data_IF_851155101611
#
_entry.id   IF_851155101611
#
_cell.length_a   1.000
_cell.length_b   1.000
_cell.length_c   1.000
_cell.angle_alpha   90.00
_cell.angle_beta   90.00
_cell.angle_gamma   90.00
#
_symmetry.space_group_name_H-M   'P 1'
#
loop_
_entity.id
_entity.type
_entity.pdbx_description
1 polymer ?
#
# COMPACT_ATOMS: atom_id res chain seq x y z
N UNK A 1 -2.01 -9.86 7.40
CA UNK A 1 -1.61 -8.73 6.54
C UNK A 1 -0.34 -8.40 7.63
N UNK A 2 0.84 -8.75 7.63
CA UNK A 2 2.09 -8.31 8.39
C UNK A 2 1.87 -6.73 8.71
N UNK A 3 2.50 -5.79 9.58
CA UNK A 3 2.72 -4.77 9.77
C UNK A 3 3.72 -4.30 8.67
N UNK A 4 4.91 -5.00 8.25
CA UNK A 4 5.73 -4.34 6.87
C UNK A 4 5.31 -4.31 5.73
N UNK A 5 3.94 -5.48 5.43
CA UNK A 5 3.20 -5.50 4.47
C UNK A 5 2.03 -4.43 4.28
N UNK A 6 1.25 -4.18 4.93
CA UNK A 6 0.66 -2.67 5.41
C UNK A 6 1.47 -1.41 5.20
N UNK A 7 2.80 -1.25 5.71
CA UNK A 7 3.04 0.03 5.52
C UNK A 7 3.38 0.14 3.64
N UNK A 8 4.22 -0.74 3.56
CA UNK A 8 4.70 -1.17 2.00
C UNK A 8 3.49 -0.67 1.05
N UNK A 9 2.81 -1.50 1.14
CA UNK A 9 1.47 -1.68 0.39
C UNK A 9 0.79 0.31 1.00
N UNK A 10 1.12 1.03 2.09
CA UNK A 10 0.35 2.26 2.54
C UNK A 10 1.69 3.50 1.18
N UNK A 11 3.16 3.10 1.22
CA UNK A 11 3.71 4.05 0.76
C UNK A 11 3.67 3.87 -1.00
N UNK A 12 3.40 2.49 -1.37
CA UNK A 12 3.08 2.57 -2.51
C UNK A 12 1.99 3.36 -3.31
N UNK A 13 0.79 3.24 -2.80
CA UNK A 13 -0.58 3.65 -2.75
C UNK A 13 -0.35 5.49 -2.20
N UNK A 14 0.74 5.92 -1.48
CA UNK A 14 0.18 7.52 -1.13
C UNK A 14 0.67 8.51 -2.20
N UNK A 15 0.28 9.16 -2.52
CA UNK A 15 0.37 10.55 -3.64
C UNK A 15 1.61 11.34 -3.28
N UNK A 16 1.97 11.55 -2.31
CA UNK A 16 2.81 11.87 -1.78
C UNK A 16 4.44 11.58 -1.06
N UNK A 17 4.21 10.23 -1.24
CA UNK A 17 5.50 9.34 -1.74
C UNK A 17 6.00 9.27 -2.95
N UNK A 18 5.19 9.68 -3.63
CA UNK A 18 5.50 9.20 -5.56
C UNK A 18 6.95 10.10 -5.83
N UNK A 19 7.04 10.67 -4.93
CA UNK A 19 8.43 12.17 -5.91
C UNK A 19 9.66 11.01 -5.29
N UNK A 20 9.63 10.41 -3.89
CA UNK A 20 10.76 9.61 -3.35
C UNK A 20 10.65 8.44 -4.50
N UNK A 21 9.60 7.65 -4.75
CA UNK A 21 9.75 6.32 -5.27
C UNK A 21 10.26 6.80 -6.26
N UNK A 22 9.97 7.77 -7.40
CA UNK A 22 11.17 8.22 -8.38
C UNK A 22 12.30 8.63 -8.10
N UNK A 23 12.38 9.28 -7.05
CA UNK A 23 14.33 9.55 -6.83
C UNK A 23 15.02 8.49 -6.99
N UNK A 24 14.33 7.71 -5.88
CA UNK A 24 14.69 5.72 -5.87
C UNK A 24 15.05 5.34 -7.01
N UNK A 25 14.13 5.45 -7.86
CA UNK A 25 14.13 4.83 -9.10
C UNK A 25 15.33 5.03 -10.31
N UNK A 26 15.62 6.57 -10.04
CA UNK A 26 16.70 7.34 -11.09
C UNK A 26 17.57 6.36 -10.64
N UNK A 27 18.00 6.69 -9.16
CA UNK A 27 19.39 6.13 -8.07
C UNK A 27 19.58 4.67 -8.50
N UNK A 28 18.60 4.01 -8.41
CA UNK A 28 19.18 2.60 -8.70
C UNK A 28 18.97 2.33 -9.80
N UNK A 29 18.48 3.14 -11.08
CA UNK A 29 18.29 2.41 -12.72
C UNK A 29 20.22 3.00 -13.02
N UNK A 30 20.91 3.92 -12.41
CA UNK A 30 22.10 4.26 -12.22
C UNK A 30 23.00 3.15 -12.13
N UNK A 31 22.56 2.28 -11.53
CA UNK A 31 23.62 1.41 -10.75
C UNK A 31 23.90 -0.03 -11.42
N UNK A 32 22.69 -0.47 -12.00
CA UNK A 32 22.92 -2.07 -12.64
C UNK A 32 22.16 -2.57 -13.75
N UNK A 33 22.15 -2.99 -14.69
CA UNK A 33 21.96 -4.04 -15.60
C UNK A 33 21.06 -5.29 -14.85
N UNK A 34 19.55 -5.03 -15.46
CA UNK A 34 18.70 -6.43 -15.10
C UNK A 34 17.12 -5.90 -15.46
N UNK A 35 16.46 -7.44 -15.59
CA UNK A 35 15.62 -6.79 -16.27
C UNK A 35 14.31 -6.26 -15.47
N UNK A 36 13.47 -5.68 -15.75
CA UNK A 36 12.41 -4.74 -15.32
C UNK A 36 11.35 -5.67 -13.89
N UNK A 37 11.61 -7.41 -14.05
CA UNK A 37 10.92 -7.76 -12.96
C UNK A 37 11.47 -7.86 -12.18
N UNK A 38 13.07 -7.95 -12.18
CA UNK A 38 14.04 -8.40 -10.94
C UNK A 38 14.31 -6.48 -10.45
N UNK A 39 14.18 -5.64 -10.96
CA UNK A 39 13.96 -4.69 -10.49
C UNK A 39 12.81 -3.78 -9.83
N UNK A 40 11.57 -4.50 -10.29
CA UNK A 40 10.21 -4.33 -9.04
C UNK A 40 10.58 -4.85 -7.84
N UNK A 41 10.87 -6.02 -8.02
CA UNK A 41 11.70 -7.58 -6.94
C UNK A 41 11.98 -6.67 -5.83
N UNK A 42 13.12 -5.99 -6.16
CA UNK A 42 14.55 -5.05 -5.08
C UNK A 42 13.61 -4.18 -4.74
N UNK A 43 12.96 -3.45 -5.68
CA UNK A 43 12.44 -2.38 -5.15
C UNK A 43 11.49 -2.30 -4.07
N UNK A 44 10.76 -3.17 -3.93
CA UNK A 44 9.96 -3.39 -2.55
C UNK A 44 10.66 -4.03 -1.17
N UNK A 45 12.18 -4.53 -1.59
CA UNK A 45 12.74 -4.79 -0.33
C UNK A 45 13.97 -3.62 0.19
N UNK A 46 14.19 -2.56 -0.79
CA UNK A 46 14.94 -1.92 -0.22
C UNK A 46 14.53 -0.44 -0.60
N UNK A 47 13.55 0.00 -0.97
CA UNK A 47 13.09 1.11 -0.64
C UNK A 47 12.62 1.70 0.20
N UNK A 48 12.16 0.71 1.49
CA UNK A 48 12.27 1.52 2.93
C UNK A 48 13.49 2.06 3.20
N UNK A 49 14.91 1.12 3.44
CA UNK A 49 15.56 1.35 3.98
C UNK A 49 16.21 3.12 3.18
N UNK A 50 15.89 3.00 1.98
CA UNK A 50 16.58 4.51 1.46
C UNK A 50 15.94 5.84 2.15
N UNK A 51 14.43 5.51 1.85
CA UNK A 51 13.61 6.16 2.31
C UNK A 51 13.62 6.64 3.71
N UNK A 52 14.06 5.70 4.82
CA UNK A 52 14.14 6.19 5.93
C UNK A 52 15.58 7.19 6.14
N UNK A 53 16.49 6.53 5.42
CA UNK A 53 17.77 7.47 5.26
C UNK A 53 17.53 8.72 4.05
N UNK A 54 16.49 9.06 3.22
CA UNK A 54 16.45 9.94 2.61
C UNK A 54 15.46 10.92 3.38
N UNK A 55 14.83 10.78 4.20
CA UNK A 55 13.92 11.46 5.02
C UNK A 55 14.64 12.49 6.36
N UNK A 56 15.91 12.47 6.24
CA UNK A 56 16.58 12.56 7.43
C UNK A 56 17.14 14.05 6.70
N UNK A 57 17.11 14.29 5.75
CA UNK A 57 17.48 15.65 4.89
C UNK A 57 16.58 16.53 5.39
N UNK A 58 17.46 18.15 5.43
CA UNK A 58 16.28 19.09 6.28
C UNK A 58 15.22 19.76 5.30
N UNK A 59 15.24 19.33 4.17
CA UNK A 59 14.06 19.75 2.64
C UNK A 59 12.78 18.91 3.23
N UNK A 60 12.85 17.68 3.81
CA UNK A 60 11.55 17.11 3.68
C UNK A 60 10.53 17.22 5.21
N UNK A 61 9.16 17.52 4.22
CA UNK A 61 8.26 17.43 5.23
C UNK A 61 7.90 16.48 6.00
N UNK A 62 7.36 17.02 7.19
CA UNK A 62 6.78 16.48 8.29
C UNK A 62 6.56 14.95 8.36
N UNK A 63 5.21 15.13 7.35
CA UNK A 63 4.22 13.49 6.87
C UNK A 63 5.21 13.10 6.15
N UNK A 64 6.72 13.07 5.44
CA UNK A 64 7.15 12.22 4.79
C UNK A 64 8.27 11.19 6.23
N UNK A 65 8.52 12.39 6.96
CA UNK A 65 9.58 11.84 7.97
C UNK A 65 8.55 10.83 8.78
N UNK A 66 6.99 11.12 9.36
CA UNK A 66 6.65 9.95 9.72
C UNK A 66 6.47 8.76 9.00
N UNK A 67 6.25 8.89 7.52
CA UNK A 67 5.47 7.72 6.93
C UNK A 67 7.03 7.21 6.41
N UNK A 68 8.04 7.86 6.56
CA UNK A 68 9.36 6.87 6.23
C UNK A 68 9.42 5.99 7.53
N UNK A 69 9.20 6.15 9.24
CA UNK A 69 9.07 6.14 10.80
C UNK A 69 8.88 4.27 10.38
N UNK A 70 7.63 4.23 9.80
CA UNK A 70 6.41 3.40 9.50
C UNK A 70 5.58 3.59 10.59
N UNK A 71 4.39 2.74 10.60
CA UNK A 71 3.31 2.60 11.52
C UNK A 71 3.61 1.90 13.43
N UNK A 72 3.24 2.12 14.21
CA UNK A 72 3.32 1.74 15.71
C UNK A 72 2.85 0.66 15.51
N UNK A 73 3.44 -0.19 16.09
CA UNK A 73 3.37 -1.76 15.77
C UNK A 73 2.09 -2.69 16.94
N UNK A 74 1.28 -1.53 17.25
CA UNK A 74 -0.01 -2.01 17.85
C UNK A 74 -0.70 -0.83 16.96
N UNK A 75 -2.06 -2.31 16.51
CA UNK A 75 -3.01 -1.82 15.17
C UNK A 75 -4.45 -1.97 16.40
N UNK A 76 -5.35 -1.04 15.50
CA UNK A 76 -6.49 -1.19 16.52
C UNK A 76 -7.45 -2.13 15.09
N UNK A 77 -8.77 -3.14 15.19
CA UNK A 77 -9.35 -3.92 14.59
C UNK A 77 -10.73 -3.38 14.67
N UNK A 78 -11.75 -3.57 13.55
CA UNK A 78 -12.64 -3.20 13.44
C UNK A 78 -13.72 -4.66 12.41
N UNK A 79 -15.06 -4.97 13.19
CA UNK A 79 -15.40 -5.47 12.52
C UNK A 79 -16.62 -4.57 11.52
N UNK A 80 -16.76 -3.57 11.46
CA UNK A 80 -17.59 -2.60 10.98
C UNK A 80 -16.84 -1.09 10.84
N UNK A 81 -17.14 0.04 10.35
CA UNK A 81 -16.28 1.07 9.39
C UNK A 81 -17.24 1.80 8.40
N UNK A 82 -17.24 3.06 8.90
CA UNK A 82 -18.20 3.99 8.55
C UNK A 82 -17.24 5.02 8.11
N UNK A 83 -17.40 5.41 6.51
CA UNK A 83 -16.46 6.18 5.45
C UNK A 83 -17.22 6.84 4.84
N UNK A 84 -17.30 8.21 4.75
CA UNK A 84 -17.92 9.04 3.53
C UNK A 84 -19.30 8.46 3.67
N UNK A 85 -20.14 8.35 4.51
CA UNK A 85 -21.72 7.71 4.70
C UNK A 85 -21.85 5.93 4.24
N UNK A 86 -20.62 5.46 4.07
CA UNK A 86 -20.79 4.13 3.46
C UNK A 86 -20.41 2.68 4.81
N UNK A 87 -21.39 2.29 5.20
CA UNK A 87 -20.79 1.21 6.28
C UNK A 87 -20.92 0.25 5.30
N UNK A 88 -19.32 -0.60 5.89
CA UNK A 88 -18.33 -1.46 5.70
C UNK A 88 -18.43 -2.20 6.84
N UNK A 89 -18.75 -3.50 6.25
CA UNK A 89 -18.37 -4.93 7.45
C UNK A 89 -17.46 -6.49 7.01
N UNK A 90 -16.61 -6.73 7.91
CA UNK A 90 -16.24 -8.10 7.61
C UNK A 90 -16.97 -9.00 7.41
N UNK A 91 -16.51 -10.10 6.38
CA UNK A 91 -17.39 -10.93 5.78
C UNK A 91 -18.20 -12.25 7.30
N UNK A 92 -16.95 -11.80 8.13
CA UNK A 92 -17.49 -12.86 9.11
C UNK A 92 -18.92 -12.08 10.38
N UNK A 93 -18.68 -11.13 10.01
CA UNK A 93 -19.51 -10.42 11.02
C UNK A 93 -20.92 -10.50 9.85
N UNK A 94 -20.90 -10.28 8.37
CA UNK A 94 -21.82 -10.25 7.19
C UNK A 94 -22.60 -11.59 7.82
N UNK A 95 -21.92 -12.67 7.62
CA UNK A 95 -22.08 -14.17 7.90
C UNK A 95 -23.51 -14.36 8.13
N UNK A 96 -23.89 -13.66 9.70
CA UNK A 96 -24.92 -14.04 10.29
C UNK A 96 -26.11 -13.05 9.95
N UNK A 97 -25.94 -12.22 9.02
CA UNK A 97 -27.06 -10.68 8.35
C UNK A 97 -27.97 -11.37 7.80
N UNK A 98 -28.92 -10.47 7.54
CA UNK A 98 -30.29 -10.89 6.35
C UNK A 98 -29.64 -10.13 5.24
N UNK A 99 -29.04 -8.68 5.40
CA UNK A 99 -28.38 -7.95 4.63
C UNK A 99 -26.43 -8.14 4.39
N UNK A 100 -25.79 -7.80 3.64
CA UNK A 100 -24.44 -8.02 3.94
C UNK A 100 -23.73 -6.72 3.04
N UNK A 101 -22.69 -5.98 3.56
CA UNK A 101 -21.95 -5.26 3.28
C UNK A 101 -20.66 -5.11 3.24
N UNK A 102 -20.10 -6.47 3.26
CA UNK A 102 -18.99 -7.18 3.15
C UNK A 102 -17.98 -6.87 1.83
N UNK A 103 -18.77 -6.49 0.64
CA UNK A 103 -18.20 -6.26 -0.43
C UNK A 103 -17.68 -5.28 -0.83
N UNK A 104 -16.29 -4.71 -1.65
CA UNK A 104 -16.23 -4.12 -2.26
C UNK A 104 -15.27 -4.23 -3.85
N UNK A 105 -15.07 -2.71 -4.47
CA UNK A 105 -14.54 -2.57 -5.69
C UNK A 105 -13.19 -1.90 -5.90
N UNK A 106 -12.36 -2.01 -6.52
CA UNK A 106 -10.97 -1.09 -6.64
C UNK A 106 -11.02 -0.86 -8.32
N UNK A 107 -10.98 0.34 -9.28
CA UNK A 107 -10.73 0.27 -9.87
C UNK A 107 -9.21 0.52 -10.33
N UNK A 108 -8.14 0.02 -10.42
CA UNK A 108 -6.68 -0.21 -10.10
C UNK A 108 -5.96 -0.10 -11.32
N UNK A 109 -5.01 0.81 -11.68
CA UNK A 109 -3.94 0.47 -12.93
C UNK A 109 -3.09 -0.59 -12.70
N UNK A 110 -3.22 -1.52 -13.40
CA UNK A 110 -2.39 -2.57 -13.32
C UNK A 110 -1.30 -2.85 -14.61
N UNK A 111 -0.17 -2.89 -14.60
CA UNK A 111 0.76 -3.65 -15.19
C UNK A 111 0.76 -4.99 -15.23
N UNK A 112 0.93 -5.56 -16.80
CA UNK A 112 0.70 -7.00 -16.60
C UNK A 112 1.97 -7.21 -17.88
N UNK A 113 2.48 -8.85 -17.89
CA UNK A 113 3.46 -8.93 -18.12
C UNK A 113 2.78 -10.50 -18.57
N UNK A 114 3.32 -10.96 -19.90
CA UNK A 114 2.74 -11.55 -20.48
C UNK A 114 3.50 -13.39 -20.09
N UNK A 115 4.58 -12.86 -19.47
CA UNK A 115 5.75 -13.70 -18.89
C UNK A 115 7.29 -13.03 -18.55
N UNK A 116 7.94 -13.94 -17.81
CA UNK A 116 9.41 -13.48 -16.92
C UNK A 116 9.73 -12.94 -18.06
N UNK A 117 10.12 -13.48 -19.46
CA UNK A 117 11.03 -12.69 -20.13
C UNK A 117 10.04 -11.81 -21.35
N UNK A 118 8.54 -11.47 -21.07
CA UNK A 118 8.21 -10.02 -21.46
C UNK A 118 8.66 -8.69 -21.51
N UNK A 119 9.13 -8.04 -22.09
CA UNK A 119 9.80 -6.86 -22.46
C UNK A 119 9.06 -5.79 -22.52
N UNK A 120 7.66 -5.86 -23.15
CA UNK A 120 7.03 -5.19 -22.93
C UNK A 120 5.36 -5.02 -22.42
N UNK A 121 5.30 -4.78 -21.18
CA UNK A 121 4.53 -5.25 -20.32
C UNK A 121 3.20 -3.78 -20.81
N UNK A 122 2.06 -4.57 -20.84
CA UNK A 122 0.89 -3.71 -20.72
C UNK A 122 0.03 -3.07 -19.53
N UNK A 123 0.00 -2.15 -19.83
CA UNK A 123 -0.81 -1.19 -18.28
C UNK A 123 -2.58 -0.82 -18.88
N UNK A 124 -3.52 -1.60 -17.63
CA UNK A 124 -4.28 -1.33 -18.18
C UNK A 124 -5.53 -1.29 -17.02
N UNK A 125 -6.47 -0.34 -16.86
CA UNK A 125 -7.21 -0.24 -15.33
C UNK A 125 -8.40 -1.58 -15.50
N UNK A 126 -8.04 -2.26 -14.36
CA UNK A 126 -8.36 -3.50 -13.80
C UNK A 126 -9.61 -3.27 -12.91
N UNK A 127 -11.11 -4.08 -13.10
CA UNK A 127 -12.10 -3.93 -12.12
C UNK A 127 -11.29 -5.10 -11.03
N UNK A 128 -11.66 -5.06 -9.53
CA UNK A 128 -11.51 -5.85 -8.81
C UNK A 128 -12.50 -5.67 -7.68
N UNK A 129 -12.90 -6.97 -7.24
CA UNK A 129 -13.75 -7.16 -6.55
C UNK A 129 -13.69 -8.20 -5.29
N UNK A 130 -13.95 -7.85 -3.96
CA UNK A 130 -13.53 -8.42 -3.12
C UNK A 130 -14.70 -8.39 -1.62
N UNK A 131 -14.51 -9.41 -0.98
CA UNK A 131 -14.57 -9.14 0.53
C UNK A 131 -13.99 -9.21 1.58
N UNK A 132 -14.51 -7.81 2.25
CA UNK A 132 -13.58 -7.38 3.34
C UNK A 132 -13.15 -8.73 4.35
N UNK A 133 -12.07 -9.35 4.70
CA UNK A 133 -11.96 -10.20 6.03
C UNK A 133 -11.19 -9.36 7.44
N UNK A 134 -10.52 -8.22 6.95
CA UNK A 134 -9.96 -7.78 8.28
C UNK A 134 -10.50 -6.24 8.14
N UNK A 135 -9.78 -5.60 9.07
CA UNK A 135 -10.55 -3.96 9.08
C UNK A 135 -9.38 -3.20 10.01
N UNK A 136 -8.45 -2.73 9.58
CA UNK A 136 -6.83 -2.72 10.35
C UNK A 136 -7.14 -0.80 10.62
N UNK A 137 -6.65 0.06 11.23
CA UNK A 137 -6.16 0.95 11.81
C UNK A 137 -4.75 0.77 12.54
N UNK A 138 -3.93 1.87 11.38
CA UNK A 138 -2.79 1.48 11.67
C UNK A 138 -2.29 3.31 12.71
N UNK A 139 -1.97 3.90 13.31
CA UNK A 139 -1.83 4.78 13.88
C UNK A 139 0.04 4.83 13.82
N UNK A 140 0.55 5.99 13.10
CA UNK A 140 2.19 6.72 12.93
C UNK A 140 2.25 7.25 13.94
N UNK A 141 2.25 6.92 15.83
CA UNK A 141 2.41 7.67 17.06
C UNK A 141 1.82 8.81 17.52
N UNK A 142 0.31 8.61 16.78
CA UNK A 142 -0.50 10.16 17.20
C UNK A 142 -0.49 11.45 16.33
N UNK A 143 0.09 11.15 15.24
CA UNK A 143 0.46 11.79 14.16
C UNK A 143 -1.06 12.06 12.79
N UNK A 144 -1.12 10.80 12.25
CA UNK A 144 -2.22 10.14 11.85
C UNK A 144 -2.76 9.03 11.64
N UNK A 145 -3.87 8.83 11.38
CA UNK A 145 -4.29 7.13 11.55
C UNK A 145 -4.56 6.75 10.12
N UNK A 146 -4.45 5.41 9.75
CA UNK A 146 -4.97 4.89 8.48
C UNK A 146 -5.51 4.09 8.19
N UNK A 147 -6.82 3.11 7.59
CA UNK A 147 -7.74 2.51 7.55
C UNK A 147 -7.40 1.84 6.34
N UNK A 148 -6.91 0.45 6.79
CA UNK A 148 -6.84 -0.37 5.40
C UNK A 148 -7.97 -1.51 5.84
N UNK A 149 -8.74 -2.02 4.72
CA UNK A 149 -9.40 -2.80 4.58
C UNK A 149 -8.56 -4.01 3.40
N UNK A 150 -8.49 -5.65 4.59
CA UNK A 150 -8.22 -6.28 3.81
C UNK A 150 -9.51 -7.32 3.04
N UNK A 151 -8.66 -7.50 1.95
CA UNK A 151 -9.76 -8.27 0.82
C UNK A 151 -9.67 -9.32 0.74
N UNK A 152 -10.51 -10.63 0.52
CA UNK A 152 -9.90 -11.88 -0.18
C UNK A 152 -9.37 -12.01 -1.69
#
# INVERSE_FOLDING_TARGET
MSLNQAHIYLLNNCDEVQEYIREYEVEVSNQRRGSKWSKAKKHSQNFSQWFETRSLKEDVPDLIKQLSFGPNSIAKRYSGYLINGYRFYTRQRDARRKTQNSGVTLVAQTTSFASSKDKNPVDANLTYYGRIVDIVELDYYGHFMIVLFKCD
#
